data_IF_125016176713
#
_entry.id   IF_125016176713
#
_cell.length_a   1.000
_cell.length_b   1.000
_cell.length_c   1.000
_cell.angle_alpha   90.00
_cell.angle_beta   90.00
_cell.angle_gamma   90.00
#
_symmetry.space_group_name_H-M   'P 1'
#
loop_
_entity.id
_entity.type
_entity.pdbx_description
1 polymer ?
#
# COMPACT_ATOMS: atom_id res chain seq x y z
N UNK A 1 -0.14 -6.23 42.24
CA UNK A 1 0.44 -7.26 41.70
C UNK A 1 -0.13 -8.38 41.22
N UNK A 2 -0.34 -8.70 39.65
CA UNK A 2 -0.62 -9.88 38.97
C UNK A 2 -0.58 -11.25 40.48
N UNK A 3 0.28 -11.01 41.45
CA UNK A 3 0.61 -11.57 42.74
C UNK A 3 -0.53 -11.71 43.71
N UNK A 4 -1.28 -10.41 43.60
CA UNK A 4 -2.57 -10.44 44.88
C UNK A 4 -3.59 -9.81 43.81
N UNK A 5 -3.65 -10.46 42.83
CA UNK A 5 -5.41 -10.75 42.21
C UNK A 5 -5.97 -11.83 42.72
N UNK A 6 -8.01 -11.48 42.70
CA UNK A 6 -8.40 -12.52 42.58
C UNK A 6 -8.45 -13.89 42.25
N UNK A 7 -8.50 -13.08 40.99
CA UNK A 7 -8.14 -14.09 39.55
C UNK A 7 -7.39 -13.51 38.49
N UNK A 8 -7.19 -14.61 37.78
CA UNK A 8 -5.93 -14.55 37.14
C UNK A 8 -6.17 -15.35 35.93
N UNK A 9 -5.64 -14.74 34.36
CA UNK A 9 -6.30 -15.56 32.96
C UNK A 9 -5.50 -15.58 32.62
N UNK A 10 -4.05 -16.71 32.25
CA UNK A 10 -3.47 -16.52 31.36
C UNK A 10 -3.57 -17.55 30.15
N UNK A 11 -3.40 -17.04 28.90
CA UNK A 11 -3.34 -18.04 27.65
C UNK A 11 -1.97 -17.61 26.57
N UNK A 12 -1.99 -18.30 25.91
CA UNK A 12 -1.45 -18.48 24.23
C UNK A 12 -2.23 -18.28 23.55
N UNK A 13 -2.33 -17.33 22.52
CA UNK A 13 -2.87 -17.58 21.15
C UNK A 13 -2.02 -17.17 19.89
N UNK A 14 -2.50 -17.62 18.73
CA UNK A 14 -1.80 -17.64 17.73
C UNK A 14 -2.83 -17.40 16.84
N UNK A 15 -2.60 -16.92 15.81
CA UNK A 15 -2.99 -16.35 14.40
C UNK A 15 -2.49 -16.90 12.93
N UNK A 16 -2.44 -16.71 11.91
CA UNK A 16 -2.29 -17.39 10.79
C UNK A 16 -1.90 -16.17 10.49
N UNK A 17 -0.77 -16.67 9.25
CA UNK A 17 -0.84 -15.83 8.18
C UNK A 17 -1.95 -15.51 7.39
N UNK A 18 -2.35 -13.75 7.20
CA UNK A 18 -3.51 -13.72 6.20
C UNK A 18 -2.84 -13.11 5.32
N UNK A 19 -3.52 -13.04 3.63
CA UNK A 19 -3.30 -12.22 2.64
C UNK A 19 -4.42 -11.71 2.07
N UNK A 20 -4.27 -10.63 1.82
CA UNK A 20 -5.48 -9.32 1.83
C UNK A 20 -6.79 -9.25 0.52
N UNK A 21 -6.12 -10.60 -0.34
CA UNK A 21 -6.74 -10.98 -1.38
C UNK A 21 -8.47 -10.26 -1.60
N UNK A 22 -7.79 -8.92 -2.60
CA UNK A 22 -8.35 -8.05 -3.39
C UNK A 22 -8.92 -8.45 -4.57
N UNK A 23 -10.12 -8.19 -4.66
CA UNK A 23 -10.45 -8.88 -6.13
C UNK A 23 -10.19 -8.41 -7.12
N UNK A 24 -9.78 -6.65 -6.92
CA UNK A 24 -8.77 -6.48 -7.96
C UNK A 24 -7.47 -6.99 -8.06
N UNK A 25 -6.79 -8.16 -8.74
CA UNK A 25 -4.76 -7.59 -9.33
C UNK A 25 -4.39 -6.64 -8.87
N UNK A 26 -2.92 -6.52 -8.45
CA UNK A 26 -1.88 -5.38 -8.47
C UNK A 26 -1.89 -4.96 -9.46
N UNK A 27 -2.21 -4.05 -10.34
CA UNK A 27 -1.68 -3.43 -11.33
C UNK A 27 -1.29 -2.37 -11.39
N UNK A 28 -0.41 -1.88 -12.50
CA UNK A 28 -0.44 -0.61 -13.04
C UNK A 28 0.11 -0.08 -14.54
N UNK A 29 -0.32 0.73 -15.12
CA UNK A 29 -0.25 1.41 -16.19
C UNK A 29 0.59 2.86 -16.24
N UNK A 30 1.71 2.75 -17.22
CA UNK A 30 2.59 3.83 -17.10
C UNK A 30 2.72 4.48 -18.58
N UNK A 31 2.92 6.04 -18.54
CA UNK A 31 2.82 6.57 -19.89
C UNK A 31 4.46 7.50 -19.87
N UNK A 32 4.84 7.21 -20.63
CA UNK A 32 6.14 8.35 -20.48
C UNK A 32 6.87 8.66 -21.47
N UNK A 33 6.72 9.99 -21.28
CA UNK A 33 7.56 11.25 -22.23
C UNK A 33 8.58 11.89 -21.95
N UNK A 34 9.38 12.78 -22.40
CA UNK A 34 10.23 13.14 -22.33
C UNK A 34 9.89 14.41 -21.15
N UNK A 35 9.25 14.74 -20.82
CA UNK A 35 8.51 15.87 -19.97
C UNK A 35 7.39 15.10 -18.46
N UNK A 36 7.58 14.17 -18.85
CA UNK A 36 6.33 13.49 -17.25
C UNK A 36 6.00 11.69 -17.69
N UNK A 37 5.67 11.51 -16.47
CA UNK A 37 5.75 9.78 -16.05
C UNK A 37 4.12 10.08 -15.62
N UNK A 38 2.69 9.71 -16.47
CA UNK A 38 1.54 9.30 -16.31
C UNK A 38 1.11 8.04 -15.94
N UNK A 39 0.75 7.76 -14.56
CA UNK A 39 0.64 6.04 -13.91
C UNK A 39 -0.63 6.24 -13.52
N UNK A 40 -1.19 5.49 -14.14
CA UNK A 40 -2.48 4.68 -13.21
C UNK A 40 -2.71 3.57 -12.66
N UNK A 41 -2.54 3.61 -11.43
CA UNK A 41 -2.15 2.18 -10.57
C UNK A 41 -3.28 2.52 -9.86
N UNK A 42 -3.56 0.80 -9.88
CA UNK A 42 -4.73 0.40 -8.35
C UNK A 42 -3.42 0.53 -7.10
N UNK A 43 -4.26 1.21 -6.50
CA UNK A 43 -3.24 1.95 -5.14
C UNK A 43 -4.06 2.76 -4.09
N UNK A 44 -3.57 2.33 -2.90
CA UNK A 44 -4.22 3.12 -1.54
C UNK A 44 -3.53 4.53 -1.28
N UNK A 45 -2.04 4.57 -2.22
CA UNK A 45 -1.18 5.86 -1.75
C UNK A 45 -0.47 6.40 -2.91
N UNK A 46 -1.47 6.93 -3.86
CA UNK A 46 -0.68 7.79 -4.85
C UNK A 46 0.88 8.43 -4.73
N UNK A 47 0.37 9.39 -3.33
CA UNK A 47 1.66 10.09 -3.26
C UNK A 47 2.97 9.20 -2.76
N UNK A 48 2.98 8.19 -2.42
CA UNK A 48 3.88 6.79 -1.91
C UNK A 48 4.34 6.35 -2.97
N UNK A 49 3.34 5.99 -4.28
CA UNK A 49 3.71 6.13 -5.35
C UNK A 49 4.55 6.90 -6.55
N UNK A 50 4.00 8.18 -6.19
CA UNK A 50 4.66 9.31 -7.18
C UNK A 50 5.87 9.37 -6.58
N UNK A 51 6.43 9.15 -4.82
CA UNK A 51 7.69 9.57 -4.55
C UNK A 51 8.81 8.28 -5.20
N UNK A 52 8.27 7.22 -4.59
CA UNK A 52 8.82 5.66 -4.96
C UNK A 52 9.45 5.86 -6.73
N UNK A 53 8.63 5.97 -7.27
CA UNK A 53 8.50 6.55 -9.09
C UNK A 53 9.81 7.73 -9.28
N UNK A 54 9.59 8.76 -8.41
CA UNK A 54 10.66 9.96 -8.84
C UNK A 54 11.67 9.48 -8.62
N UNK A 55 11.98 8.94 -6.58
CA UNK A 55 13.11 8.35 -6.63
C UNK A 55 14.09 7.21 -7.42
N UNK A 56 13.30 6.56 -7.87
CA UNK A 56 13.64 5.21 -8.19
C UNK A 56 14.07 5.31 -9.86
N UNK A 57 13.65 6.25 -10.32
CA UNK A 57 14.15 6.78 -11.83
C UNK A 57 14.96 8.18 -11.81
N UNK A 58 15.58 8.74 -10.75
CA UNK A 58 15.83 9.93 -10.24
C UNK A 58 15.60 10.90 -11.13
N UNK A 59 13.93 11.23 -11.06
CA UNK A 59 13.30 12.63 -11.47
C UNK A 59 12.62 12.95 -10.72
N UNK A 60 12.58 14.10 -10.97
CA UNK A 60 11.88 15.68 -10.14
C UNK A 60 10.33 14.53 -9.80
N UNK A 61 9.59 14.95 -8.75
CA UNK A 61 8.49 14.46 -8.36
C UNK A 61 7.20 15.39 -8.90
N UNK A 62 7.46 16.83 -9.53
CA UNK A 62 6.85 17.49 -10.08
C UNK A 62 6.53 16.71 -12.16
N UNK A 63 7.40 15.65 -11.95
CA UNK A 63 7.59 15.00 -14.02
C UNK A 63 6.83 14.01 -13.37
N UNK A 64 6.07 13.17 -11.93
CA UNK A 64 5.47 12.39 -11.80
C UNK A 64 3.65 12.32 -11.66
N UNK A 65 3.23 11.99 -12.15
CA UNK A 65 1.63 12.22 -11.79
C UNK A 65 1.02 10.60 -12.08
N UNK A 66 0.70 10.39 -10.89
CA UNK A 66 0.03 8.99 -10.11
C UNK A 66 -1.68 9.36 -10.06
N UNK A 67 -2.29 8.58 -10.60
CA UNK A 67 -4.09 8.80 -10.88
C UNK A 67 -4.45 7.30 -9.99
N UNK A 68 -5.20 7.21 -9.84
CA UNK A 68 -6.08 6.20 -9.02
C UNK A 68 -8.43 6.63 -8.61
N UNK A 69 -8.59 6.36 -10.03
CA UNK A 69 -10.23 6.95 -10.23
C UNK A 69 -10.79 5.77 -9.27
N UNK A 70 -10.75 4.66 -9.43
CA UNK A 70 -11.28 3.43 -8.70
C UNK A 70 -10.21 2.06 -8.66
N UNK A 71 -10.46 1.39 -7.35
CA UNK A 71 -10.01 0.10 -6.64
C UNK A 71 -10.58 -0.88 -6.47
N UNK A 72 -10.08 -1.78 -6.88
CA UNK A 72 -11.31 -2.98 -6.36
C UNK A 72 -10.56 -3.73 -5.04
N UNK A 73 -10.51 -2.86 -4.34
CA UNK A 73 -9.83 -3.86 -2.98
C UNK A 73 -8.21 -3.67 -2.98
N UNK A 74 -7.64 -3.25 -1.63
CA UNK A 74 -6.31 -3.22 -1.33
C UNK A 74 -6.48 -3.85 0.06
N UNK A 75 -7.36 -3.55 1.20
CA UNK A 75 -7.20 -4.03 2.30
C UNK A 75 -6.20 -3.66 3.44
N UNK A 76 -5.03 -2.32 3.17
CA UNK A 76 -3.56 -2.90 3.65
C UNK A 76 -2.49 -3.02 2.34
N UNK A 77 -3.09 -3.26 1.35
CA UNK A 77 -1.70 -4.25 0.68
C UNK A 77 -1.41 -3.23 -0.75
N UNK A 78 -2.26 -2.13 -1.08
CA UNK A 78 -1.78 -1.08 -2.57
C UNK A 78 -1.76 0.11 -2.23
#
# INVERSE_FOLDING_TARGET
>A
TLRSSDHVVEATYRTQVQTHSPMETHGVVAHWTDDQITIWASTQGTSRVRDTVADYFNVPKSRVRVLTKFMGGGFGSK
#
